data_IF_991375732003
#
_entry.id   IF_991375732003
#
_cell.length_a   1.000
_cell.length_b   1.000
_cell.length_c   1.000
_cell.angle_alpha   90.00
_cell.angle_beta   90.00
_cell.angle_gamma   90.00
#
_symmetry.space_group_name_H-M   'P 1'
#
loop_
_entity.id
_entity.type
_entity.pdbx_description
1 polymer ?
#
# COMPACT_ATOMS: atom_id res chain seq x y z
N UNK A 1 10.07 -3.70 13.66
CA UNK A 1 8.42 -4.37 13.24
C UNK A 1 8.47 -3.76 11.78
N UNK A 2 8.62 -2.82 10.78
CA UNK A 2 8.50 -2.32 9.82
C UNK A 2 8.98 -2.94 9.02
N UNK A 3 10.46 -2.93 9.29
CA UNK A 3 11.91 -3.65 8.30
C UNK A 3 10.85 -4.97 7.91
N UNK A 4 10.41 -5.73 8.86
CA UNK A 4 9.64 -7.35 9.05
C UNK A 4 8.56 -7.34 7.89
N UNK A 5 7.94 -6.46 8.52
CA UNK A 5 6.33 -6.23 7.68
C UNK A 5 6.98 -5.80 5.90
N UNK A 6 7.72 -5.25 5.72
CA UNK A 6 8.18 -4.98 4.55
C UNK A 6 9.03 -6.06 3.69
N UNK A 7 10.15 -6.71 4.62
CA UNK A 7 10.59 -7.62 4.30
C UNK A 7 9.51 -9.08 4.01
N UNK A 8 8.37 -9.14 4.78
CA UNK A 8 7.47 -10.31 4.49
C UNK A 8 6.24 -9.67 3.12
N UNK A 9 6.47 -8.57 2.48
CA UNK A 9 6.05 -8.32 1.25
C UNK A 9 6.37 -8.14 0.22
N UNK A 10 7.82 -8.54 0.25
CA UNK A 10 9.10 -8.87 -0.95
C UNK A 10 8.38 -9.95 -1.92
N UNK A 11 7.91 -10.90 -1.56
CA UNK A 11 7.34 -12.29 -1.91
C UNK A 11 5.98 -12.00 -2.79
N UNK A 12 5.28 -10.70 -2.73
CA UNK A 12 3.74 -10.30 -3.55
C UNK A 12 4.53 -9.02 -5.01
N UNK A 13 5.38 -8.64 -4.43
CA UNK A 13 6.43 -7.94 -6.06
C UNK A 13 7.11 -8.74 -6.84
N UNK A 14 6.20 -8.51 -8.01
CA UNK A 14 6.79 -9.28 -9.11
C UNK A 14 8.48 -9.27 -9.89
N UNK A 15 8.68 -10.53 -9.79
CA UNK A 15 10.01 -10.97 -9.54
C UNK A 15 10.57 -10.58 -10.83
N UNK A 16 9.90 -10.45 -11.96
CA UNK A 16 10.58 -10.09 -13.20
C UNK A 16 10.17 -8.77 -13.64
N UNK A 17 8.56 -9.03 -14.49
CA UNK A 17 8.25 -7.81 -14.87
C UNK A 17 6.55 -8.06 -14.05
N UNK A 18 6.49 -6.45 -14.17
CA UNK A 18 4.79 -6.17 -14.05
C UNK A 18 5.01 -4.92 -13.33
N UNK A 19 3.67 -4.69 -12.94
CA UNK A 19 2.70 -3.12 -12.57
C UNK A 19 2.71 -3.80 -11.32
N UNK A 20 3.18 -2.00 -10.66
CA UNK A 20 3.27 -1.86 -8.48
C UNK A 20 2.64 -0.67 -8.73
N UNK A 21 1.36 -0.78 -7.62
CA UNK A 21 1.42 0.45 -6.86
C UNK A 21 1.44 0.67 -5.56
N UNK A 22 2.21 1.79 -5.38
CA UNK A 22 2.55 2.05 -3.76
C UNK A 22 2.22 3.01 -3.47
N UNK A 23 1.80 3.10 -2.32
CA UNK A 23 0.87 4.27 -1.40
C UNK A 23 1.90 4.84 -0.74
N UNK A 24 1.68 6.13 -0.43
CA UNK A 24 2.48 6.78 0.36
C UNK A 24 2.13 6.41 1.82
N UNK A 25 3.49 6.40 2.52
CA UNK A 25 3.42 5.94 3.68
C UNK A 25 4.96 5.35 4.40
N UNK A 26 5.54 5.14 5.75
CA UNK A 26 6.48 4.60 6.08
C UNK A 26 6.76 3.05 5.82
N UNK A 27 5.72 2.44 6.01
CA UNK A 27 5.72 0.94 5.91
C UNK A 27 6.02 0.56 4.43
N UNK A 28 5.34 1.63 3.49
CA UNK A 28 5.31 1.66 2.03
C UNK A 28 6.39 1.88 1.84
N UNK A 29 6.94 2.76 2.37
CA UNK A 29 8.97 3.10 1.61
C UNK A 29 9.77 2.17 2.54
N UNK A 30 9.41 1.33 3.31
CA UNK A 30 10.69 0.68 3.83
C UNK A 30 10.06 -0.79 2.76
N UNK A 31 9.19 -0.96 2.12
CA UNK A 31 8.92 -1.79 1.02
C UNK A 31 9.36 -1.16 -0.45
N UNK A 32 9.51 -0.37 -0.79
CA UNK A 32 10.70 0.60 -2.23
C UNK A 32 12.28 0.64 -1.56
N UNK A 33 12.48 0.89 -0.23
CA UNK A 33 14.42 0.74 -0.01
C UNK A 33 14.71 -1.00 -0.06
N UNK A 34 13.77 -1.75 0.13
CA UNK A 34 13.79 -3.37 -0.03
C UNK A 34 13.68 -3.81 -1.44
N UNK A 35 12.87 -3.01 -2.50
CA UNK A 35 13.32 -3.23 -3.94
C UNK A 35 14.22 -2.67 -4.63
N UNK A 36 14.37 -1.19 -4.33
CA UNK A 36 15.76 -0.55 -4.51
C UNK A 36 17.20 -0.99 -4.42
N UNK A 37 17.26 -1.66 -3.05
CA UNK A 37 18.34 -2.87 -2.89
C UNK A 37 18.10 -4.19 -3.73
N UNK A 38 17.58 -4.55 -3.86
CA UNK A 38 17.33 -5.93 -4.75
C UNK A 38 17.13 -5.77 -5.97
N UNK A 39 17.04 -4.82 -6.68
CA UNK A 39 17.24 -4.22 -8.16
C UNK A 39 18.10 -4.65 -8.77
N UNK A 40 17.87 -5.45 -10.21
CA UNK A 40 18.59 -6.03 -11.11
C UNK A 40 18.20 -6.66 -12.08
N UNK A 41 17.49 -5.28 -12.72
CA UNK A 41 17.41 -5.10 -13.89
C UNK A 41 15.68 -5.31 -14.30
N UNK A 42 15.20 -5.46 -12.88
CA UNK A 42 13.51 -5.95 -13.19
C UNK A 42 12.53 -5.18 -14.15
N UNK A 43 12.01 -5.44 -14.53
CA UNK A 43 11.18 -4.83 -15.70
C UNK A 43 9.88 -4.57 -14.89
N UNK A 44 9.75 -3.24 -14.19
CA UNK A 44 8.83 -3.04 -13.03
C UNK A 44 7.87 -1.03 -13.74
N UNK A 45 6.84 -1.58 -14.02
CA UNK A 45 5.68 -0.34 -13.60
C UNK A 45 5.63 -0.16 -12.51
N UNK A 46 6.16 1.38 -12.09
CA UNK A 46 5.72 1.56 -10.55
C UNK A 46 4.97 2.88 -11.02
N UNK A 47 3.85 2.76 -10.16
CA UNK A 47 2.92 3.99 -9.89
C UNK A 47 3.30 4.09 -8.17
N UNK A 48 2.94 5.15 -8.18
CA UNK A 48 3.20 6.33 -6.51
C UNK A 48 2.76 7.27 -6.51
N UNK A 49 1.97 7.66 -5.62
CA UNK A 49 1.74 9.05 -5.15
C UNK A 49 2.48 9.83 -4.02
N UNK A 50 3.51 8.97 -3.30
CA UNK A 50 4.47 9.54 -2.80
C UNK A 50 5.73 10.11 -3.11
N UNK A 51 5.60 11.47 -3.04
CA UNK A 51 7.37 12.24 -3.56
C UNK A 51 8.52 11.17 -2.88
N UNK A 52 8.64 10.77 -1.68
CA UNK A 52 9.93 10.07 -1.28
C UNK A 52 10.18 8.57 -1.78
N UNK A 53 9.23 7.81 -2.04
CA UNK A 53 8.82 6.45 -2.26
C UNK A 53 9.83 7.29 -4.26
N UNK A 54 9.32 8.07 -5.08
CA UNK A 54 9.43 8.08 -6.35
C UNK A 54 10.76 8.62 -6.84
N UNK A 55 11.27 9.30 -5.41
CA UNK A 55 12.60 9.71 -5.67
C UNK A 55 13.70 8.24 -5.47
N UNK A 56 13.09 7.75 -4.37
CA UNK A 56 14.03 6.50 -3.46
C UNK A 56 14.04 5.81 -4.99
N UNK A 57 12.90 4.93 -5.39
CA UNK A 57 13.20 3.84 -6.75
C UNK A 57 14.03 4.89 -7.85
N UNK A 58 13.51 6.27 -8.32
CA UNK A 58 14.42 6.35 -9.55
C UNK A 58 15.69 6.91 -8.89
N UNK A 59 16.31 7.15 -8.00
CA UNK A 59 17.81 7.20 -7.56
C UNK A 59 18.69 6.40 -7.86
N UNK A 60 17.84 4.89 -7.16
CA UNK A 60 17.93 3.56 -7.23
C UNK A 60 18.12 3.08 -9.02
N UNK A 61 18.23 4.01 -10.01
CA UNK A 61 17.94 3.46 -11.41
C UNK A 61 17.06 2.58 -12.10
N UNK A 62 16.40 2.32 -11.67
CA UNK A 62 14.57 1.92 -11.97
C UNK A 62 14.03 2.61 -12.56
N UNK A 63 13.99 2.36 -13.74
CA UNK A 63 13.44 3.04 -14.87
C UNK A 63 12.00 3.45 -15.33
N UNK A 64 11.11 2.54 -14.89
CA UNK A 64 9.78 2.67 -14.93
C UNK A 64 9.02 3.60 -13.72
N UNK A 65 9.23 3.92 -13.21
CA UNK A 65 9.02 4.88 -12.11
C UNK A 65 7.67 6.35 -12.43
N UNK A 66 6.73 6.12 -11.77
CA UNK A 66 5.57 6.97 -12.53
C UNK A 66 4.91 7.99 -10.81
N UNK A 67 5.36 8.95 -10.92
CA UNK A 67 4.61 9.86 -9.77
C UNK A 67 3.50 10.58 -10.36
N UNK A 68 2.34 10.30 -9.39
CA UNK A 68 1.10 11.12 -9.98
C UNK A 68 1.08 12.46 -9.94
N UNK A 69 0.63 13.47 -10.28
CA UNK A 69 0.63 14.38 -10.63
C UNK A 69 -0.85 14.71 -9.63
N UNK A 70 -0.72 15.73 -9.18
CA UNK A 70 -1.32 16.53 -8.18
C UNK A 70 -1.20 17.80 -7.36
N UNK A 71 -1.51 17.42 -6.17
CA UNK A 71 -1.47 18.50 -4.86
C UNK A 71 -0.87 17.45 -4.21
N UNK A 72 0.85 18.26 -3.67
CA UNK A 72 1.40 17.57 -2.67
C UNK A 72 0.78 17.93 -1.43
N UNK A 73 0.67 17.02 -0.15
CA UNK A 73 0.51 17.68 1.08
C UNK A 73 1.91 17.47 1.76
N UNK A 74 1.84 19.29 2.61
CA UNK A 74 3.54 19.36 3.18
C UNK A 74 3.68 18.34 3.73
N UNK A 75 3.21 17.68 4.86
CA UNK A 75 3.54 17.00 6.08
C UNK A 75 4.02 15.19 5.58
N UNK A 76 3.21 15.17 4.62
CA UNK A 76 3.20 13.77 4.52
C UNK A 76 3.97 13.20 3.10
N UNK A 77 4.20 14.64 1.94
CA UNK A 77 4.68 14.70 0.56
C UNK A 77 4.07 13.68 -0.13
N UNK A 78 2.71 13.27 0.20
CA UNK A 78 1.76 12.12 -0.32
C UNK A 78 1.21 13.55 -1.47
N UNK A 79 1.04 12.77 -3.02
CA UNK A 79 -0.11 13.69 -3.87
C UNK A 79 -1.23 13.33 -3.66
N UNK A 80 -1.91 13.97 -3.58
CA UNK A 80 -3.70 13.83 -3.36
C UNK A 80 -4.29 15.13 -4.68
N UNK A 81 -5.53 14.78 -4.53
CA UNK A 81 -6.75 15.58 -5.52
C UNK A 81 -7.45 14.50 -6.86
N UNK A 82 -8.26 15.33 -7.70
CA UNK A 82 -8.73 14.73 -8.75
C UNK A 82 -7.86 14.14 -9.80
N UNK A 83 -7.01 15.01 -9.85
CA UNK A 83 -5.86 14.23 -11.37
C UNK A 83 -4.95 12.83 -10.81
N UNK A 84 -4.70 13.48 -9.76
CA UNK A 84 -4.17 12.01 -9.42
C UNK A 84 -5.73 10.67 -9.06
N UNK A 85 -6.33 10.75 -8.62
CA UNK A 85 -7.57 10.16 -9.00
C UNK A 85 -8.09 9.56 -10.11
N UNK A 86 -8.00 10.33 -11.10
CA UNK A 86 -8.50 10.45 -12.52
C UNK A 86 -7.25 9.73 -13.30
N UNK A 87 -6.24 9.97 -12.84
CA UNK A 87 -4.93 9.15 -13.84
C UNK A 87 -5.22 7.68 -13.20
N UNK A 88 -5.57 6.83 -11.91
CA UNK A 88 -5.75 5.86 -11.37
C UNK A 88 -6.79 5.05 -12.17
N UNK A 89 -7.90 6.11 -12.60
CA UNK A 89 -9.29 5.22 -13.14
C UNK A 89 -8.68 4.65 -14.45
N UNK A 90 -7.57 5.30 -14.96
CA UNK A 90 -7.00 4.49 -16.47
C UNK A 90 -6.23 3.51 -16.37
N UNK A 91 -5.57 2.77 -15.27
CA UNK A 91 -4.70 1.98 -14.64
C UNK A 91 -5.22 0.75 -13.98
N UNK A 92 -4.69 -0.28 -14.50
CA UNK A 92 -4.71 -1.52 -14.06
C UNK A 92 -3.30 -2.35 -13.90
N UNK A 93 -2.95 -2.42 -12.44
CA UNK A 93 -1.41 -2.22 -11.85
C UNK A 93 -1.79 -4.15 -11.13
N UNK A 94 -1.02 -5.11 -11.69
CA UNK A 94 -0.93 -5.93 -10.91
C UNK A 94 -1.22 -5.95 -9.19
N UNK A 95 -0.56 -5.32 -8.51
CA UNK A 95 -0.30 -5.25 -7.01
C UNK A 95 -0.64 -3.84 -6.96
N UNK A 96 -1.17 -3.79 -5.63
CA UNK A 96 -0.88 -2.44 -5.06
C UNK A 96 -0.46 -2.89 -3.39
N UNK A 97 0.64 -1.98 -3.14
CA UNK A 97 1.09 -2.09 -1.76
C UNK A 97 0.88 -0.76 -0.82
N UNK A 98 -0.29 -1.22 -0.22
CA UNK A 98 -1.08 -0.46 0.42
C UNK A 98 -1.09 -0.08 2.21
N UNK A 99 -0.52 1.28 2.76
CA UNK A 99 -0.69 1.58 4.13
C UNK A 99 -1.58 1.88 4.70
N UNK A 100 -2.31 1.45 5.74
CA UNK A 100 -3.71 1.99 6.62
C UNK A 100 -3.13 2.60 7.76
N UNK A 101 -3.82 4.13 8.23
CA UNK A 101 -3.80 4.29 9.32
C UNK A 101 -5.11 3.35 10.85
N UNK A 102 -5.76 2.93 10.02
CA UNK A 102 -6.27 1.61 10.78
C UNK A 102 -6.93 0.18 10.25
N UNK A 103 -7.40 -0.14 10.51
CA UNK A 103 -8.23 -1.81 10.28
C UNK A 103 -8.63 -2.54 11.11
N UNK A 104 -9.85 -2.10 11.11
CA UNK A 104 -11.43 -3.09 11.79
C UNK A 104 -11.91 -3.47 11.34
N UNK A 105 -12.83 -4.63 11.83
CA UNK A 105 -13.44 -5.67 10.86
C UNK A 105 -14.91 -5.26 10.43
N UNK A 106 -15.27 -4.02 11.48
CA UNK A 106 -16.66 -3.23 10.92
C UNK A 106 -16.66 -2.75 9.83
N UNK A 107 -15.60 -1.24 9.92
CA UNK A 107 -15.13 0.01 8.85
C UNK A 107 -13.65 -0.15 8.26
N UNK A 108 -13.20 -1.76 8.15
CA UNK A 108 -12.74 -1.82 7.22
C UNK A 108 -11.25 -1.06 7.39
N UNK A 109 -10.71 -0.46 6.46
CA UNK A 109 -9.44 0.43 6.02
C UNK A 109 -9.91 1.76 6.14
N UNK A 110 -9.68 2.77 7.19
CA UNK A 110 -9.34 4.14 7.57
C UNK A 110 -8.78 4.63 7.61
N UNK A 111 -8.57 6.13 7.52
CA UNK A 111 -7.52 7.44 7.62
C UNK A 111 -8.55 8.90 7.72
N UNK A 112 -7.77 9.76 8.68
CA UNK A 112 -8.30 10.77 9.07
C UNK A 112 -8.59 11.66 7.66
N UNK A 113 -8.09 11.69 6.80
CA UNK A 113 -7.93 12.76 5.41
C UNK A 113 -8.51 12.39 4.28
N UNK A 114 -10.27 12.74 4.16
CA UNK A 114 -10.46 12.87 2.65
C UNK A 114 -10.14 12.42 2.04
N UNK A 115 -8.69 13.45 1.43
CA UNK A 115 -8.31 13.56 0.24
C UNK A 115 -6.96 12.29 -0.31
N UNK A 116 -6.52 11.78 1.07
CA UNK A 116 -5.99 10.58 1.23
C UNK A 116 -6.76 9.55 1.06
N UNK A 117 -8.05 9.37 1.57
CA UNK A 117 -8.65 8.24 1.57
C UNK A 117 -9.39 8.34 0.02
N UNK A 118 -9.24 9.45 -0.92
CA UNK A 118 -9.57 8.88 -2.39
C UNK A 118 -8.58 8.86 -2.94
N UNK A 119 -7.57 8.44 -2.75
CA UNK A 119 -6.43 8.23 -3.37
C UNK A 119 -6.52 6.81 -3.33
N UNK A 120 -6.54 6.35 -1.88
CA UNK A 120 -6.13 5.21 -1.67
C UNK A 120 -7.19 4.25 -1.89
N UNK A 121 -8.55 4.85 -2.05
CA UNK A 121 -9.76 4.00 -2.82
C UNK A 121 -9.46 3.94 -4.01
N UNK A 122 -9.23 4.71 -4.65
CA UNK A 122 -8.79 4.25 -6.10
C UNK A 122 -7.51 3.74 -6.54
N UNK A 123 -6.22 3.66 -5.45
CA UNK A 123 -4.97 2.58 -5.53
C UNK A 123 -5.76 1.14 -5.90
N UNK A 124 -6.40 1.05 -4.77
CA UNK A 124 -7.09 -0.53 -4.68
C UNK A 124 -7.98 -1.06 -5.69
N UNK A 125 -8.75 -0.41 -6.00
CA UNK A 125 -9.55 -0.13 -7.48
C UNK A 125 -8.73 -0.48 -8.99
N UNK A 126 -7.40 -0.09 -8.65
CA UNK A 126 -6.78 0.12 -10.08
C UNK A 126 -5.62 -1.16 -10.03
N UNK A 127 -5.88 -2.03 -8.82
CA UNK A 127 -4.60 -3.45 -8.82
C UNK A 127 -5.58 -4.69 -8.27
N UNK A 128 -5.27 -5.77 -9.15
CA UNK A 128 -5.62 -7.08 -9.34
C UNK A 128 -5.49 -7.15 -7.84
N UNK A 129 -3.98 -7.55 -7.18
CA UNK A 129 -4.22 -7.76 -6.07
C UNK A 129 -3.80 -6.57 -5.23
N UNK A 130 -4.31 -6.49 -3.49
CA UNK A 130 -4.08 -5.80 -2.89
C UNK A 130 -3.58 -6.40 -1.34
N UNK A 131 -2.32 -5.76 -1.32
CA UNK A 131 -1.47 -5.83 -0.05
C UNK A 131 -1.37 -4.89 0.90
N UNK A 132 -1.97 -5.27 2.03
CA UNK A 132 -2.08 -4.49 3.17
C UNK A 132 -1.15 -4.64 4.09
N UNK A 133 -0.15 -3.66 4.42
CA UNK A 133 0.87 -3.36 5.44
C UNK A 133 0.43 -2.90 7.01
N UNK A 134 0.19 -3.62 7.58
CA UNK A 134 -0.82 -2.97 9.11
C UNK A 134 -0.01 -3.65 10.44
N UNK A 135 1.01 -2.69 10.99
CA UNK A 135 1.21 -3.23 12.15
C UNK A 135 0.06 -3.55 13.34
N UNK A 136 -0.17 -4.29 14.37
CA UNK A 136 -0.95 -4.63 15.06
C UNK A 136 -1.56 -3.61 15.71
N UNK A 137 -0.97 -2.59 16.22
CA UNK A 137 -0.93 -1.40 16.93
C UNK A 137 -2.24 -0.53 16.29
N UNK A 138 -2.38 -0.66 15.19
CA UNK A 138 -3.29 -0.19 14.35
C UNK A 138 -4.80 -1.15 14.28
N UNK A 139 -5.25 -2.14 14.40
CA UNK A 139 -6.04 -3.07 14.83
C UNK A 139 -6.76 -2.97 15.70
N UNK A 140 -8.42 -2.87 15.20
CA UNK A 140 -9.32 -2.29 15.93
C UNK A 140 -9.79 -0.86 16.09
N UNK A 141 -9.12 -0.05 15.22
CA UNK A 141 -9.04 1.31 15.23
C UNK A 141 -9.83 1.33 14.17
N UNK A 142 -10.38 2.81 14.08
CA UNK A 142 -11.38 3.43 13.23
C UNK A 142 -11.00 5.13 13.23
N UNK A 143 -10.60 5.68 11.63
CA UNK A 143 -10.48 6.98 11.40
C UNK A 143 -11.82 7.32 10.93
N UNK A 144 -11.79 9.13 10.67
CA UNK A 144 -13.15 9.67 9.90
C UNK A 144 -13.54 8.78 8.60
N UNK A 145 -12.53 8.68 7.56
CA UNK A 145 -12.92 8.12 6.22
C UNK A 145 -12.43 6.46 5.82
N UNK A 146 -13.59 5.82 5.61
CA UNK A 146 -13.26 4.29 4.93
C UNK A 146 -12.82 4.61 3.93
N UNK A 147 -11.93 3.75 3.76
CA UNK A 147 -11.75 3.78 1.95
C UNK A 147 -11.09 2.03 1.43
N UNK A 148 -11.68 1.47 1.83
CA UNK A 148 -11.98 0.13 2.05
C UNK A 148 -12.60 -1.04 2.69
N UNK A 149 -13.41 -1.59 2.15
CA UNK A 149 -14.00 -2.80 2.99
C UNK A 149 -12.93 -4.14 3.15
N UNK A 150 -13.39 -4.81 4.36
CA UNK A 150 -12.15 -5.88 4.03
C UNK A 150 -12.50 -7.21 2.63
N UNK A 151 -13.41 -6.85 2.03
CA UNK A 151 -13.84 -7.49 0.73
C UNK A 151 -12.60 -7.11 -0.57
N UNK A 152 -12.18 -5.98 -0.45
CA UNK A 152 -11.10 -5.44 -0.98
C UNK A 152 -9.49 -5.80 -0.85
N UNK A 153 -9.53 -6.57 0.23
CA UNK A 153 -8.19 -6.54 0.75
C UNK A 153 -7.71 -8.42 0.55
N UNK A 154 -6.81 -8.76 -0.85
CA UNK A 154 -6.55 -9.95 -0.84
C UNK A 154 -5.71 -9.96 0.73
N UNK A 155 -4.34 -9.57 0.58
CA UNK A 155 -3.39 -9.91 2.06
C UNK A 155 -3.05 -8.84 2.94
N UNK A 156 -2.90 -9.09 4.08
CA UNK A 156 -2.51 -8.15 5.22
C UNK A 156 -1.31 -9.19 5.46
N UNK A 157 -0.36 -8.24 5.99
CA UNK A 157 0.94 -8.54 6.32
C UNK A 157 0.89 -7.91 8.11
N UNK A 158 1.27 -8.39 9.04
CA UNK A 158 1.13 -7.86 10.27
C UNK A 158 2.89 -8.29 11.10
N UNK A 159 2.60 -7.38 12.37
CA UNK A 159 3.18 -8.16 13.31
C UNK A 159 3.13 -9.42 14.23
N UNK A 160 3.93 -10.30 14.75
CA UNK A 160 3.56 -11.10 16.05
C UNK A 160 2.81 -10.58 17.28
N UNK A 161 2.47 -9.42 17.24
CA UNK A 161 1.67 -9.00 18.12
C UNK A 161 -0.14 -9.41 18.37
N UNK A 162 -0.16 -9.49 16.85
CA UNK A 162 -1.41 -9.13 16.06
C UNK A 162 -2.69 -10.45 17.30
N UNK A 163 -3.62 -10.21 18.04
CA UNK A 163 -4.29 -11.33 18.42
C UNK A 163 -4.82 -12.08 17.70
N UNK A 164 -4.41 -13.42 17.74
CA UNK A 164 -5.28 -14.42 17.25
C UNK A 164 -6.61 -14.63 16.94
N UNK A 165 -7.50 -14.01 17.65
CA UNK A 165 -8.71 -13.93 17.36
C UNK A 165 -9.27 -12.84 15.96
N UNK A 166 -8.33 -11.67 15.90
CA UNK A 166 -8.73 -10.76 14.99
C UNK A 166 -7.69 -11.13 13.76
N UNK A 167 -7.03 -12.08 13.75
CA UNK A 167 -6.29 -13.01 12.72
C UNK A 167 -6.87 -14.22 12.18
N UNK A 168 -8.44 -14.61 12.77
CA UNK A 168 -9.15 -15.66 12.60
C UNK A 168 -10.09 -14.93 11.97
N UNK A 169 -10.68 -13.67 11.80
CA UNK A 169 -11.49 -12.98 11.72
C UNK A 169 -10.86 -12.37 10.01
N UNK A 170 -9.83 -12.17 10.16
CA UNK A 170 -9.29 -11.72 8.62
C UNK A 170 -9.87 -13.09 7.80
N UNK A 171 -9.01 -14.11 7.84
CA UNK A 171 -8.95 -15.09 7.39
C UNK A 171 -10.25 -16.25 6.86
N UNK A 172 -10.90 -15.70 8.31
CA UNK A 172 -12.51 -15.99 7.56
C UNK A 172 -13.35 -15.57 6.59
N UNK A 173 -12.58 -13.99 6.19
CA UNK A 173 -13.12 -13.27 5.62
C UNK A 173 -11.96 -13.55 3.59
N UNK A 174 -11.97 -14.41 4.02
CA UNK A 174 -10.79 -14.54 3.15
C UNK A 174 -9.52 -14.21 2.74
N UNK A 175 -9.10 -13.39 3.38
CA UNK A 175 -8.38 -12.32 3.44
C UNK A 175 -6.57 -13.69 3.92
N UNK A 176 -5.40 -13.70 3.17
CA UNK A 176 -4.60 -14.25 3.37
C UNK A 176 -3.89 -13.42 4.61
N UNK A 177 -3.18 -14.02 5.48
CA UNK A 177 -2.48 -13.19 6.70
C UNK A 177 -1.31 -13.98 6.79
N UNK A 178 -0.19 -13.02 6.69
CA UNK A 178 1.16 -13.12 6.64
C UNK A 178 1.72 -12.30 7.89
N UNK A 179 2.54 -13.16 8.97
CA UNK A 179 2.62 -12.94 10.10
C UNK A 179 4.37 -12.26 9.71
N UNK A 180 5.08 -11.45 10.47
CA UNK A 180 6.41 -11.11 10.04
C UNK A 180 7.71 -11.43 11.37
#
# INVERSE_FOLDING_TARGET
EKKAIAQAAMPFIPTQSGSIVIDAGTSTAAVALLMADSYRGQRWTIVTNSLPVGILLSTAGIPGVNLLGGTMRAYTQAVVGEQAVATLKSLRADVAIMGTNALSIHHGLSTPDPSEAAIKREMISSANKVVVLCDSSKFEQDYLVTFADLSDIDVVITDAHASEHFLSTLRNNDIQVVIS
#
